data_IF_904391277714
#
_entry.id   IF_904391277714
#
_cell.length_a   1.000
_cell.length_b   1.000
_cell.length_c   1.000
_cell.angle_alpha   90.00
_cell.angle_beta   90.00
_cell.angle_gamma   90.00
#
_symmetry.space_group_name_H-M   'P 1'
#
loop_
_entity.id
_entity.type
_entity.pdbx_description
1 polymer ?
#
# COMPACT_ATOMS: atom_id res chain seq x y z
N UNK A 1 0.64 21.46 -2.08
CA UNK A 1 -0.57 20.41 -2.34
C UNK A 1 -0.75 20.22 -4.01
N UNK A 2 -2.08 19.54 -4.25
CA UNK A 2 -1.98 19.43 -5.64
C UNK A 2 -2.00 20.74 -6.32
N UNK A 3 -2.02 21.84 -6.07
CA UNK A 3 -2.01 23.16 -6.82
C UNK A 3 -0.96 23.60 -6.74
N UNK A 4 0.44 22.63 -6.01
CA UNK A 4 2.00 23.69 -6.23
C UNK A 4 1.70 24.88 -4.98
N UNK A 5 0.26 25.16 -3.60
CA UNK A 5 0.35 25.65 -2.83
C UNK A 5 1.26 24.89 -1.77
N UNK A 6 2.47 25.56 -0.90
CA UNK A 6 3.45 25.32 0.05
C UNK A 6 2.90 25.37 1.38
N UNK A 7 2.91 24.83 2.35
CA UNK A 7 2.55 24.86 3.45
C UNK A 7 3.60 24.23 4.57
N UNK A 8 4.23 24.79 5.50
CA UNK A 8 5.09 24.51 6.57
C UNK A 8 4.15 24.18 7.93
N UNK A 9 4.63 23.19 8.39
CA UNK A 9 3.93 22.79 9.62
C UNK A 9 4.83 22.10 10.59
N UNK A 10 4.76 22.82 11.96
CA UNK A 10 5.67 22.33 13.27
C UNK A 10 5.11 20.89 13.75
N UNK A 11 6.05 20.05 13.69
CA UNK A 11 5.68 18.70 14.24
C UNK A 11 6.14 18.24 15.48
N UNK A 12 6.05 16.92 16.46
CA UNK A 12 6.69 16.55 17.13
C UNK A 12 7.53 15.50 16.45
N UNK A 13 8.52 14.31 17.15
CA UNK A 13 9.27 13.40 16.64
C UNK A 13 7.98 12.10 16.71
N UNK A 14 6.96 12.59 17.42
CA UNK A 14 6.37 11.29 17.66
C UNK A 14 4.55 11.56 17.27
N UNK A 15 5.13 12.30 16.11
CA UNK A 15 3.82 13.03 15.22
C UNK A 15 3.55 11.79 14.34
N UNK A 16 2.35 11.18 14.30
CA UNK A 16 2.27 10.21 13.25
C UNK A 16 1.40 10.98 11.98
N UNK A 17 1.47 10.36 11.09
CA UNK A 17 0.91 10.57 9.34
C UNK A 17 -0.74 11.44 9.61
N UNK A 18 -1.64 10.20 10.29
CA UNK A 18 -2.82 10.71 10.57
C UNK A 18 -2.79 12.27 11.27
N UNK A 19 -2.03 12.67 12.40
CA UNK A 19 -2.26 13.66 13.17
C UNK A 19 -2.08 14.57 12.23
N UNK A 20 -1.05 14.62 11.60
CA UNK A 20 -0.32 15.74 10.53
C UNK A 20 -1.64 16.22 9.61
N UNK A 21 -2.07 14.70 9.01
CA UNK A 21 -3.55 15.26 8.03
C UNK A 21 -4.82 15.78 8.75
N UNK A 22 -4.60 15.54 9.87
CA UNK A 22 -6.10 16.27 10.21
C UNK A 22 -5.49 17.56 10.64
N UNK A 23 -4.32 18.07 11.32
CA UNK A 23 -3.60 19.79 11.42
C UNK A 23 -3.55 20.26 9.83
N UNK A 24 -3.68 19.29 9.00
CA UNK A 24 -3.39 20.03 7.41
C UNK A 24 -5.07 20.40 6.96
N UNK A 25 -5.88 19.33 7.22
CA UNK A 25 -7.05 19.81 6.77
C UNK A 25 -8.03 20.91 7.98
N UNK A 26 -7.37 20.64 8.93
CA UNK A 26 -7.83 22.20 9.38
C UNK A 26 -7.40 23.65 8.83
N UNK A 27 -5.78 23.34 9.08
CA UNK A 27 -5.02 24.67 8.35
C UNK A 27 -5.43 24.59 6.70
N UNK A 28 -6.30 23.73 6.01
CA UNK A 28 -6.36 24.04 4.68
C UNK A 28 -8.19 24.89 4.57
N UNK A 29 -8.84 24.52 5.52
CA UNK A 29 -10.72 24.65 5.80
C UNK A 29 -10.75 23.65 5.12
N UNK A 30 -10.10 22.25 4.96
CA UNK A 30 -10.68 21.35 3.95
C UNK A 30 -11.89 20.75 4.80
N UNK A 31 -12.63 19.83 4.17
CA UNK A 31 -14.10 18.66 4.44
C UNK A 31 -13.00 17.73 5.41
N UNK A 32 -13.48 17.43 6.67
CA UNK A 32 -13.01 16.42 7.10
C UNK A 32 -13.95 15.24 6.61
N UNK A 33 -12.53 14.29 6.24
CA UNK A 33 -12.57 13.17 5.28
C UNK A 33 -11.79 11.71 5.56
N UNK A 34 -11.80 10.89 5.65
CA UNK A 34 -10.87 9.43 5.60
C UNK A 34 -9.78 9.25 4.52
N UNK A 35 -9.92 9.48 3.38
CA UNK A 35 -9.19 10.16 2.38
C UNK A 35 -8.20 10.76 2.26
N UNK A 36 -8.14 11.87 2.98
CA UNK A 36 -6.67 12.33 2.91
C UNK A 36 -5.65 11.14 3.55
N UNK A 37 -4.37 12.12 2.80
CA UNK A 37 -3.12 11.32 3.21
C UNK A 37 -2.06 12.09 3.02
N UNK A 38 -0.94 11.75 3.28
CA UNK A 38 0.17 12.04 3.59
C UNK A 38 0.85 11.22 2.27
N UNK A 39 1.45 12.06 1.21
CA UNK A 39 2.11 10.76 0.22
C UNK A 39 3.39 11.89 -0.08
N UNK A 40 4.04 10.57 0.48
CA UNK A 40 5.66 10.50 0.15
C UNK A 40 6.28 10.44 -1.51
N UNK A 41 6.63 11.32 -2.24
CA UNK A 41 7.05 11.54 -3.60
C UNK A 41 8.36 11.48 -3.81
N UNK A 42 8.86 10.47 -4.35
CA UNK A 42 10.47 10.46 -4.98
C UNK A 42 10.33 10.92 -6.41
N UNK A 43 10.58 12.32 -6.79
CA UNK A 43 11.09 12.50 -8.08
C UNK A 43 11.92 11.95 -8.99
N UNK A 44 13.30 11.98 -8.31
CA UNK A 44 14.38 11.01 -8.93
C UNK A 44 13.82 9.63 -9.51
N UNK A 45 13.38 9.58 -9.02
CA UNK A 45 12.44 7.49 -9.24
C UNK A 45 11.46 7.95 -9.89
N UNK A 46 10.68 8.82 -10.26
CA UNK A 46 8.99 8.59 -10.52
C UNK A 46 8.34 7.89 -9.54
N UNK A 47 8.61 7.70 -8.57
CA UNK A 47 7.64 6.84 -7.91
C UNK A 47 7.16 7.73 -6.16
N UNK A 48 6.11 7.10 -6.12
CA UNK A 48 5.40 7.69 -4.61
C UNK A 48 4.84 6.65 -3.96
N UNK A 49 4.42 6.79 -2.94
CA UNK A 49 3.79 5.70 -1.90
C UNK A 49 2.45 6.95 -0.71
N UNK A 50 1.70 6.42 -0.70
CA UNK A 50 0.86 6.81 0.67
C UNK A 50 1.85 6.51 1.93
N UNK A 51 1.93 7.22 3.42
CA UNK A 51 1.94 6.73 4.33
C UNK A 51 0.92 6.20 4.82
N UNK A 52 1.03 5.05 5.52
CA UNK A 52 0.17 4.51 6.80
C UNK A 52 -0.50 5.45 7.56
N UNK A 53 -1.56 5.58 8.43
CA UNK A 53 -2.09 6.35 9.20
C UNK A 53 -0.76 6.45 10.71
N UNK A 54 -0.08 5.70 11.01
CA UNK A 54 0.47 4.74 12.05
C UNK A 54 2.10 5.43 11.82
N UNK A 55 2.64 5.64 10.92
CA UNK A 55 3.81 6.51 10.34
C UNK A 55 4.44 7.47 11.02
N UNK A 56 5.23 7.35 11.66
CA UNK A 56 5.82 8.44 11.81
C UNK A 56 6.45 9.46 11.04
N UNK A 57 5.74 10.78 10.91
CA UNK A 57 6.22 11.42 9.40
C UNK A 57 8.21 11.66 9.59
N UNK A 58 8.55 11.97 10.62
CA UNK A 58 9.46 12.75 11.08
C UNK A 58 10.47 11.15 10.91
N UNK A 59 10.47 10.53 11.27
CA UNK A 59 11.22 8.36 10.90
C UNK A 59 11.45 8.39 9.77
N UNK A 60 10.07 8.55 8.87
CA UNK A 60 9.94 8.49 7.23
C UNK A 60 10.82 9.54 6.45
N UNK A 61 10.45 11.11 7.09
CA UNK A 61 11.73 11.70 6.50
C UNK A 61 13.37 11.63 6.98
N UNK A 62 13.23 11.28 7.56
CA UNK A 62 14.80 10.67 8.15
C UNK A 62 15.39 9.48 7.08
N UNK A 63 14.79 9.15 6.59
CA UNK A 63 15.08 8.17 5.18
C UNK A 63 15.03 8.07 4.26
N UNK A 64 15.19 9.89 3.37
CA UNK A 64 15.49 10.83 2.47
C UNK A 64 16.75 10.42 2.39
N UNK A 65 17.24 10.21 0.88
CA UNK A 65 18.80 10.85 0.65
C UNK A 65 19.08 12.01 0.72
N UNK A 66 20.15 12.37 1.29
CA UNK A 66 20.74 13.59 1.74
C UNK A 66 21.12 13.85 -0.04
N UNK A 67 20.47 15.69 0.19
CA UNK A 67 20.12 16.32 -1.06
C UNK A 67 19.34 15.69 -1.98
N UNK A 68 18.68 14.76 -1.61
CA UNK A 68 17.13 14.40 -3.04
C UNK A 68 16.15 15.31 -2.96
N UNK A 69 15.61 15.46 -3.53
CA UNK A 69 14.32 16.01 -3.94
C UNK A 69 12.63 16.10 -3.32
N UNK A 70 12.78 14.79 -2.06
CA UNK A 70 11.83 13.79 -1.58
C UNK A 70 10.87 14.93 -1.30
N UNK A 71 9.71 14.52 -1.04
CA UNK A 71 8.51 15.77 -0.84
C UNK A 71 7.61 14.62 0.38
N UNK A 72 6.87 15.54 1.14
CA UNK A 72 5.36 15.06 1.04
C UNK A 72 4.81 15.93 0.10
N UNK A 73 3.46 15.22 -0.36
CA UNK A 73 2.37 16.23 -0.80
C UNK A 73 0.71 15.59 -0.31
N UNK A 74 0.13 16.58 0.61
CA UNK A 74 -1.02 16.21 1.06
C UNK A 74 -2.40 16.32 0.20
N UNK A 75 -2.86 15.20 -0.21
CA UNK A 75 -3.95 15.32 -0.85
C UNK A 75 -5.10 13.66 -0.58
N UNK A 76 -6.08 13.84 -1.20
CA UNK A 76 -6.88 12.99 -1.38
C UNK A 76 -6.77 11.41 -1.63
N UNK A 77 -6.81 10.38 -1.72
CA UNK A 77 -6.64 9.41 -1.86
C UNK A 77 -7.74 7.74 -1.49
N UNK A 78 -8.82 8.19 -2.32
CA UNK A 78 -9.59 7.32 -2.35
C UNK A 78 -10.02 5.88 -2.37
N UNK A 79 -8.52 5.41 -2.80
CA UNK A 79 -8.12 4.09 -2.39
C UNK A 79 -7.37 3.71 -1.70
N UNK A 80 -7.28 4.16 -0.35
CA UNK A 80 -6.70 3.74 0.78
C UNK A 80 -7.09 2.62 1.73
N UNK A 81 -8.61 3.42 1.56
CA UNK A 81 -9.06 2.06 2.71
C UNK A 81 -10.34 1.26 2.15
N UNK A 82 -10.22 0.83 0.91
CA UNK A 82 -10.82 0.23 -0.48
C UNK A 82 -10.73 -1.11 0.12
N UNK A 83 -9.77 -1.69 0.77
CA UNK A 83 -9.39 -2.79 1.48
C UNK A 83 -10.40 -3.30 2.19
N UNK A 84 -11.04 -2.38 3.06
CA UNK A 84 -11.58 -2.67 4.10
C UNK A 84 -13.31 -2.17 3.87
N UNK A 85 -13.43 -1.81 2.92
CA UNK A 85 -15.15 -0.74 2.50
C UNK A 85 -15.98 -1.47 1.31
N UNK A 86 -14.83 -2.24 0.52
CA UNK A 86 -14.98 -2.56 -0.26
C UNK A 86 -15.06 -4.31 -0.15
N UNK A 87 -16.25 -5.52 -1.18
CA UNK A 87 -16.23 -6.40 -0.91
C UNK A 87 -15.00 -7.27 -0.98
N UNK A 88 -14.58 -8.02 -0.30
CA UNK A 88 -13.29 -9.71 -0.67
C UNK A 88 -13.30 -9.67 -2.57
N UNK A 89 -14.09 -9.97 -3.12
CA UNK A 89 -14.22 -10.42 -4.56
C UNK A 89 -13.93 -8.92 -5.48
N UNK A 90 -14.41 -7.69 -5.04
CA UNK A 90 -13.73 -6.69 -5.88
C UNK A 90 -12.12 -5.82 -5.76
N UNK A 91 -11.85 -6.35 -5.07
CA UNK A 91 -10.55 -6.54 -4.82
C UNK A 91 -9.57 -7.66 -4.99
N UNK A 92 -9.57 -8.78 -4.57
CA UNK A 92 -8.99 -10.28 -5.22
C UNK A 92 -9.97 -10.65 -5.97
N UNK A 93 -9.80 -10.71 -7.52
CA UNK A 93 -10.13 -12.07 -8.27
C UNK A 93 -9.94 -13.40 -7.80
N UNK A 94 -10.91 -14.19 -7.87
CA UNK A 94 -11.23 -15.58 -7.13
C UNK A 94 -9.53 -16.17 -7.88
N UNK A 95 -9.20 -15.76 -9.17
CA UNK A 95 -8.39 -16.69 -9.90
C UNK A 95 -7.21 -16.08 -9.09
N UNK A 96 -7.00 -14.75 -8.01
CA UNK A 96 -5.63 -14.60 -7.36
C UNK A 96 -5.72 -15.19 -6.46
N UNK A 97 -6.27 -16.05 -5.79
CA UNK A 97 -6.20 -16.32 -3.84
C UNK A 97 -6.50 -17.36 -4.39
N UNK A 98 -5.60 -18.08 -3.45
CA UNK A 98 -5.61 -19.81 -3.95
C UNK A 98 -6.05 -20.42 -2.57
N UNK A 99 -6.72 -19.26 -1.43
CA UNK A 99 -7.33 -19.85 -0.57
C UNK A 99 -8.76 -19.42 -0.36
N UNK A 100 -9.39 -18.49 -0.77
CA UNK A 100 -10.56 -17.91 -0.67
C UNK A 100 -11.54 -18.64 -1.32
N UNK A 101 -11.31 -19.77 -2.55
CA UNK A 101 -11.76 -21.01 -2.95
C UNK A 101 -12.88 -21.61 -1.63
N UNK A 102 -12.22 -21.79 -0.14
CA UNK A 102 -12.53 -22.40 0.90
C UNK A 102 -13.34 -21.57 1.53
N UNK A 103 -13.66 -20.14 1.64
CA UNK A 103 -14.01 -18.94 1.94
C UNK A 103 -15.43 -18.65 1.39
N UNK A 104 -15.20 -18.48 0.53
CA UNK A 104 -16.01 -18.15 -0.48
C UNK A 104 -17.32 -19.23 -0.43
N UNK A 105 -16.71 -20.60 -0.44
CA UNK A 105 -17.96 -21.57 -0.16
C UNK A 105 -18.26 -21.99 1.04
N UNK A 106 -17.91 -21.53 1.89
CA UNK A 106 -18.42 -21.38 3.53
C UNK A 106 -18.94 -19.93 3.74
N UNK A 107 -19.69 -19.02 2.85
CA UNK A 107 -20.26 -17.69 3.46
C UNK A 107 -19.53 -17.02 4.23
N UNK A 108 -18.59 -17.08 4.35
CA UNK A 108 -17.51 -15.61 5.16
C UNK A 108 -18.28 -14.22 4.86
N UNK A 109 -18.39 -13.47 5.77
CA UNK A 109 -18.26 -12.15 6.00
C UNK A 109 -17.17 -11.35 5.56
N UNK A 110 -17.04 -10.27 4.68
CA UNK A 110 -16.00 -9.40 4.81
C UNK A 110 -15.19 -9.09 6.10
N UNK A 111 -15.75 -9.01 6.88
CA UNK A 111 -15.17 -8.58 7.88
C UNK A 111 -14.61 -9.54 8.71
N UNK A 112 -15.16 -11.01 8.53
CA UNK A 112 -14.55 -12.10 9.48
C UNK A 112 -13.22 -12.32 8.71
N UNK A 113 -13.21 -12.28 6.87
CA UNK A 113 -12.10 -12.52 5.86
C UNK A 113 -11.01 -11.90 6.20
N UNK A 114 -11.18 -10.02 6.39
CA UNK A 114 -10.42 -9.20 7.05
C UNK A 114 -9.99 -9.71 8.43
N UNK A 115 -10.20 -10.13 9.43
CA UNK A 115 -10.22 -10.38 10.96
C UNK A 115 -9.47 -11.74 10.41
N UNK A 116 -9.88 -12.49 10.03
CA UNK A 116 -8.91 -14.03 9.56
C UNK A 116 -7.72 -13.42 9.25
N UNK A 117 -7.55 -12.72 8.20
CA UNK A 117 -5.97 -11.98 7.64
C UNK A 117 -5.29 -11.46 8.70
N UNK A 118 -6.06 -10.66 9.46
CA UNK A 118 -5.03 -10.10 10.76
C UNK A 118 -4.76 -10.84 11.80
N UNK A 119 -5.42 -11.07 12.44
CA UNK A 119 -5.58 -12.16 13.49
C UNK A 119 -4.62 -13.87 13.65
N UNK A 120 -5.38 -13.90 12.26
CA UNK A 120 -4.30 -15.70 12.40
C UNK A 120 -3.29 -15.37 11.52
N UNK A 121 -2.45 -13.90 11.19
CA UNK A 121 -1.32 -14.02 10.24
C UNK A 121 -1.88 -14.96 8.86
N UNK A 122 -2.91 -15.29 8.82
CA UNK A 122 -3.17 -16.35 7.35
C UNK A 122 -3.26 -15.44 6.51
N UNK A 123 -2.10 -14.43 6.06
CA UNK A 123 -2.51 -13.87 4.84
C UNK A 123 -2.76 -15.03 3.91
N UNK A 124 -3.65 -14.31 2.82
CA UNK A 124 -4.07 -15.31 2.04
C UNK A 124 -3.08 -15.65 0.91
N UNK A 125 -2.72 -17.02 0.46
CA UNK A 125 -1.69 -16.85 -1.06
C UNK A 125 -2.09 -16.32 -2.08
N UNK A 126 -1.93 -15.08 -2.67
CA UNK A 126 -2.11 -14.23 -3.66
C UNK A 126 -1.25 -14.71 -4.93
N UNK A 127 -1.67 -14.79 -6.19
CA UNK A 127 -1.28 -15.79 -7.05
C UNK A 127 -1.03 -15.03 -8.28
N UNK A 128 -0.07 -15.03 -9.71
CA UNK A 128 -0.39 -14.46 -10.79
C UNK A 128 0.67 -13.88 -11.39
N UNK A 129 0.09 -13.61 -12.68
CA UNK A 129 1.55 -13.20 -13.60
C UNK A 129 2.03 -11.52 -13.36
N UNK A 130 2.86 -11.59 -12.86
CA UNK A 130 3.44 -9.79 -12.91
C UNK A 130 5.20 -9.88 -14.17
N UNK A 131 4.76 -8.40 -14.62
CA UNK A 131 6.30 -8.54 -15.23
C UNK A 131 7.27 -7.79 -14.13
N UNK A 132 8.88 -8.28 -14.11
CA UNK A 132 9.71 -8.16 -13.69
C UNK A 132 10.71 -7.44 -14.69
N UNK A 133 11.17 -6.45 -14.25
CA UNK A 133 12.83 -5.77 -14.81
C UNK A 133 13.82 -5.78 -14.06
N UNK A 134 14.24 -6.86 -14.40
CA UNK A 134 16.23 -7.25 -13.65
C UNK A 134 17.06 -6.00 -13.52
N UNK A 135 17.60 -5.60 -12.98
CA UNK A 135 18.34 -4.60 -12.63
C UNK A 135 19.46 -4.93 -13.72
N UNK A 136 19.69 -3.39 -14.47
CA UNK A 136 20.24 -3.52 -15.28
C UNK A 136 19.75 -3.47 -17.12
N UNK A 137 18.49 -4.47 -16.88
CA UNK A 137 18.06 -4.56 -18.34
C UNK A 137 17.00 -3.32 -18.60
N UNK A 138 16.68 -3.30 -19.67
CA UNK A 138 15.58 -1.94 -20.55
C UNK A 138 14.25 -3.23 -20.26
N UNK A 139 14.47 -4.04 -20.84
CA UNK A 139 13.45 -5.32 -21.16
C UNK A 139 12.42 -5.89 -19.88
N UNK A 140 11.19 -5.96 -19.71
CA UNK A 140 10.37 -6.87 -19.27
C UNK A 140 10.06 -7.95 -19.45
N UNK A 141 10.21 -9.01 -18.44
CA UNK A 141 9.94 -10.51 -18.30
C UNK A 141 8.60 -10.77 -17.79
N UNK A 142 7.72 -11.46 -17.81
CA UNK A 142 6.35 -12.05 -17.50
C UNK A 142 6.81 -13.76 -16.22
N UNK A 143 7.08 -13.40 -15.33
CA UNK A 143 6.70 -14.67 -14.17
C UNK A 143 5.46 -14.70 -13.45
N UNK A 144 5.37 -15.86 -12.94
CA UNK A 144 4.41 -16.71 -12.07
C UNK A 144 4.77 -16.01 -10.36
N UNK A 145 3.90 -15.45 -10.50
CA UNK A 145 4.17 -14.87 -8.76
C UNK A 145 3.09 -15.26 -7.66
N UNK A 146 3.92 -15.32 -6.34
CA UNK A 146 3.52 -15.88 -5.28
C UNK A 146 3.57 -15.13 -4.00
N UNK A 147 2.94 -14.11 -3.52
CA UNK A 147 2.90 -13.62 -2.18
C UNK A 147 2.25 -14.28 -0.87
N UNK A 148 3.63 -14.84 -0.18
CA UNK A 148 3.00 -15.38 1.19
C UNK A 148 3.38 -14.17 2.51
N UNK A 149 3.20 -15.00 3.49
CA UNK A 149 3.69 -14.37 4.57
C UNK A 149 5.05 -13.83 4.60
N UNK A 150 5.92 -14.77 4.19
CA UNK A 150 7.01 -14.83 4.18
C UNK A 150 7.94 -14.02 3.37
N UNK A 151 7.09 -12.86 1.99
CA UNK A 151 7.27 -12.73 0.73
C UNK A 151 6.75 -12.62 -0.16
N UNK A 152 7.39 -12.14 -1.01
CA UNK A 152 7.14 -12.35 -2.28
C UNK A 152 7.70 -13.21 -3.30
N UNK A 153 7.73 -14.30 -3.84
CA UNK A 153 7.80 -15.21 -4.63
C UNK A 153 7.51 -15.52 -6.16
N UNK A 154 8.57 -15.94 -6.87
CA UNK A 154 8.51 -16.00 -8.24
C UNK A 154 8.85 -17.23 -8.98
N UNK A 155 8.60 -18.07 -9.89
CA UNK A 155 8.90 -19.47 -10.67
C UNK A 155 9.69 -18.51 -11.93
N UNK A 156 10.69 -19.39 -11.67
CA UNK A 156 11.53 -19.38 -13.14
C UNK A 156 11.15 -20.67 -14.16
N UNK A 157 10.47 -21.71 -13.75
CA UNK A 157 9.87 -22.71 -14.58
C UNK A 157 8.35 -22.67 -14.79
N UNK A 158 7.85 -21.27 -15.04
CA UNK A 158 6.42 -21.46 -15.92
C UNK A 158 5.39 -21.56 -14.60
N UNK A 159 4.54 -22.23 -14.55
CA UNK A 159 3.29 -21.88 -13.09
C UNK A 159 4.02 -23.02 -12.14
N UNK A 160 5.02 -23.67 -12.07
CA UNK A 160 5.43 -24.75 -11.24
C UNK A 160 5.67 -23.76 -10.03
N UNK A 161 4.53 -24.37 -8.72
CA UNK A 161 4.97 -23.88 -7.61
C UNK A 161 6.18 -23.96 -7.27
N UNK A 162 7.09 -23.07 -6.41
CA UNK A 162 7.99 -23.24 -5.86
C UNK A 162 7.84 -23.33 -4.20
N UNK A 163 8.22 -24.46 -4.64
CA UNK A 163 7.57 -25.16 -2.89
C UNK A 163 9.20 -24.92 -1.78
N UNK A 164 8.86 -24.20 -1.09
CA UNK A 164 10.22 -23.77 -0.20
C UNK A 164 9.42 -24.23 1.25
#
# INVERSE_FOLDING_TARGET
>A
SEDDTCCSLEITAGTMARHVCEMLVQKTHSLHDDCWSLVEVYHHLSLERILEDHESVVEVQATWPVGGDSRFVFRKNYAKYELFKSSPQSIFPEVMVSRCQDAANKGMSHLELIQNVLNSGSCPEIQGFLHLKEVGHKSWKSFYFSLRRSGLYYSTKGMSKVSL
#
